data_IF_323245749012
#
_entry.id   IF_323245749012
#
_cell.length_a   1.000
_cell.length_b   1.000
_cell.length_c   1.000
_cell.angle_alpha   90.00
_cell.angle_beta   90.00
_cell.angle_gamma   90.00
#
_symmetry.space_group_name_H-M   'P 1'
#
loop_
_entity.id
_entity.type
_entity.pdbx_description
1 polymer ?
#
# COMPACT_ATOMS: atom_id res chain seq x y z
N UNK A 1 -3.06 -15.49 23.29
CA UNK A 1 -3.77 -15.64 22.26
C UNK A 1 -3.11 -14.93 20.76
N UNK A 2 -2.58 -15.40 19.94
CA UNK A 2 -1.93 -14.95 18.54
C UNK A 2 -3.13 -13.78 18.21
N UNK A 3 -2.20 -12.54 17.76
CA UNK A 3 -3.13 -11.29 17.82
C UNK A 3 -3.66 -11.92 16.10
N UNK A 4 -4.58 -11.14 15.72
CA UNK A 4 -5.39 -10.91 14.67
C UNK A 4 -5.12 -9.31 13.54
N UNK A 5 -3.97 -10.00 12.86
CA UNK A 5 -3.45 -8.30 11.87
C UNK A 5 -4.87 -8.78 10.70
N UNK A 6 -5.18 -7.11 9.95
CA UNK A 6 -5.82 -7.27 8.68
C UNK A 6 -4.69 -6.72 7.94
N UNK A 7 -4.51 -7.45 6.63
CA UNK A 7 -3.91 -7.01 5.59
C UNK A 7 -4.47 -6.76 4.76
N UNK A 8 -4.34 -5.33 3.91
CA UNK A 8 -5.75 -4.97 2.90
C UNK A 8 -4.40 -5.11 1.74
N UNK A 9 -4.42 -4.67 0.65
CA UNK A 9 -4.17 -5.85 -0.38
C UNK A 9 -3.02 -6.47 -0.65
N UNK A 10 -3.26 -7.87 0.19
CA UNK A 10 -2.77 -8.91 0.51
C UNK A 10 -2.45 -10.00 -0.42
N UNK A 11 -3.05 -9.41 -1.63
CA UNK A 11 -3.17 -10.37 -2.88
C UNK A 11 -2.34 -9.93 -4.23
N UNK A 12 -1.54 -8.46 -3.43
CA UNK A 12 -0.70 -8.00 -4.44
C UNK A 12 0.77 -8.45 -3.98
N UNK A 13 1.45 -7.74 -4.69
CA UNK A 13 3.25 -8.24 -4.78
C UNK A 13 3.66 -8.25 -3.07
N UNK A 14 3.70 -6.93 -2.88
CA UNK A 14 4.34 -6.13 -1.52
C UNK A 14 3.32 -7.21 -0.38
N UNK A 15 2.00 -7.32 -0.53
CA UNK A 15 0.78 -7.65 0.56
C UNK A 15 1.03 -8.76 0.92
N UNK A 16 1.18 -9.84 -0.02
CA UNK A 16 1.58 -11.49 -0.26
C UNK A 16 2.34 -11.59 0.75
N UNK A 17 3.66 -10.86 0.75
CA UNK A 17 5.11 -11.62 1.44
C UNK A 17 4.79 -10.93 2.70
N UNK A 18 4.30 -9.67 2.90
CA UNK A 18 3.84 -9.06 4.14
C UNK A 18 3.21 -10.48 4.93
N UNK A 19 2.12 -11.12 3.89
CA UNK A 19 1.16 -12.14 4.88
C UNK A 19 1.41 -13.30 5.19
N UNK A 20 3.09 -13.58 4.57
CA UNK A 20 3.53 -14.98 4.68
C UNK A 20 4.54 -14.50 6.21
N UNK A 21 5.07 -13.26 6.25
CA UNK A 21 6.00 -13.30 6.77
C UNK A 21 4.89 -13.27 8.64
N UNK A 22 3.94 -12.26 8.38
CA UNK A 22 3.31 -12.52 9.49
C UNK A 22 2.28 -13.82 9.55
N UNK A 23 2.60 -14.90 8.91
CA UNK A 23 2.09 -16.48 8.91
C UNK A 23 3.26 -17.31 9.92
N UNK A 24 4.45 -16.51 9.35
CA UNK A 24 5.39 -17.68 9.86
C UNK A 24 5.76 -16.96 11.46
N UNK A 25 5.52 -15.86 11.74
CA UNK A 25 5.50 -14.89 13.15
C UNK A 25 4.47 -16.03 13.64
N UNK A 26 3.44 -16.54 13.68
CA UNK A 26 2.50 -17.16 14.41
C UNK A 26 1.34 -16.23 14.91
N UNK A 27 1.16 -15.07 13.80
CA UNK A 27 -0.44 -13.95 13.56
C UNK A 27 -1.31 -14.68 12.90
N UNK A 28 -2.69 -14.76 13.73
CA UNK A 28 -3.52 -14.98 12.59
C UNK A 28 -4.06 -14.21 11.59
N UNK A 29 -3.69 -13.81 10.11
CA UNK A 29 -3.89 -12.95 8.99
C UNK A 29 -5.44 -13.05 8.35
N UNK A 30 -6.35 -11.91 8.22
CA UNK A 30 -6.85 -12.29 7.17
C UNK A 30 -6.67 -10.92 6.15
N UNK A 31 -6.40 -11.44 4.58
CA UNK A 31 -6.52 -10.86 3.85
C UNK A 31 -7.62 -10.20 3.46
N UNK A 32 -7.57 -9.27 3.02
CA UNK A 32 -8.64 -8.01 2.09
C UNK A 32 -8.16 -7.28 0.86
N UNK A 33 -8.98 -8.13 -0.38
CA UNK A 33 -8.17 -7.39 -1.83
C UNK A 33 -9.53 -7.54 -2.70
N UNK A 34 -9.24 -6.88 -3.32
CA UNK A 34 -10.37 -7.09 -4.83
C UNK A 34 -9.93 -7.34 -6.31
N UNK A 35 -8.74 -8.22 -5.86
CA UNK A 35 -7.86 -9.04 -7.17
C UNK A 35 -7.78 -7.75 -7.86
N UNK A 36 -7.72 -6.44 -8.34
CA UNK A 36 -7.80 -5.66 -9.14
C UNK A 36 -5.95 -5.89 -9.58
N UNK A 37 -5.46 -6.12 -9.32
CA UNK A 37 -4.01 -6.27 -9.53
C UNK A 37 -3.34 -7.53 -9.19
N UNK A 38 -3.34 -7.97 -7.88
CA UNK A 38 -3.19 -9.26 -7.38
C UNK A 38 -3.42 -10.14 -7.54
N UNK A 39 -3.15 -11.33 -7.44
CA UNK A 39 -3.72 -12.63 -7.36
C UNK A 39 -4.34 -13.67 -6.31
N UNK A 40 -4.94 -14.11 -6.27
CA UNK A 40 -5.56 -15.27 -5.31
C UNK A 40 -4.77 -16.21 -4.86
N UNK A 41 -4.15 -16.68 -5.89
CA UNK A 41 -2.56 -17.49 -5.96
C UNK A 41 -1.45 -17.57 -5.39
N UNK A 42 -1.47 -15.73 -5.18
CA UNK A 42 -0.21 -15.22 -4.20
C UNK A 42 -0.30 -15.33 -3.30
N UNK A 43 -1.95 -15.71 -2.70
CA UNK A 43 -2.20 -15.60 -0.70
C UNK A 43 -1.79 -16.81 0.08
N UNK A 44 -1.21 -16.48 0.89
CA UNK A 44 -0.63 -17.71 1.57
C UNK A 44 -1.74 -18.16 2.21
N UNK A 45 -1.91 -19.86 1.89
CA UNK A 45 -3.42 -20.74 2.65
C UNK A 45 -3.36 -20.98 3.73
N UNK A 46 -3.10 -20.34 4.40
CA UNK A 46 -2.95 -20.15 5.69
C UNK A 46 -3.78 -19.02 6.43
N UNK A 47 -3.83 -18.12 5.76
CA UNK A 47 -4.71 -16.47 5.94
C UNK A 47 -5.86 -17.10 5.59
N UNK A 48 -6.76 -16.05 6.28
CA UNK A 48 -8.02 -16.14 5.76
C UNK A 48 -8.00 -14.70 4.53
N UNK A 49 -8.70 -15.49 3.32
CA UNK A 49 -8.87 -14.28 2.11
C UNK A 49 -10.38 -14.30 2.50
N UNK A 50 -10.65 -12.88 2.18
CA UNK A 50 -11.52 -11.47 2.29
C UNK A 50 -11.72 -11.11 0.87
N UNK A 51 -12.57 -11.21 -0.17
CA UNK A 51 -12.54 -10.58 -1.11
C UNK A 51 -13.77 -9.67 -0.66
N UNK A 52 -12.88 -8.10 -1.18
CA UNK A 52 -13.61 -6.62 -1.19
C UNK A 52 -12.69 -5.22 -1.11
N UNK A 53 -13.49 -4.31 -1.48
CA UNK A 53 -12.63 -3.37 -2.21
C UNK A 53 -12.55 -2.10 -0.78
N UNK A 54 -11.52 -1.60 -0.15
CA UNK A 54 -10.80 -0.64 0.56
C UNK A 54 -12.34 0.60 0.89
N UNK A 55 -12.99 1.16 -0.82
CA UNK A 55 -14.33 2.11 -0.88
C UNK A 55 -15.20 1.30 -0.11
N UNK A 56 -15.71 0.16 -0.27
CA UNK A 56 -17.15 -0.65 0.24
C UNK A 56 -17.02 -0.45 2.02
N UNK A 57 -17.64 0.29 2.53
CA UNK A 57 -17.37 0.26 3.98
C UNK A 57 -18.30 -1.15 4.67
N UNK A 58 -19.05 -1.32 4.32
CA UNK A 58 -20.14 -2.22 5.09
C UNK A 58 -19.18 -3.57 4.76
N UNK A 59 -18.46 -4.10 3.92
CA UNK A 59 -17.53 -5.08 3.60
C UNK A 59 -16.15 -5.31 4.47
N UNK A 60 -15.67 -3.76 4.91
CA UNK A 60 -14.99 -3.78 5.79
C UNK A 60 -15.78 -3.26 7.25
N UNK A 61 -16.93 -3.27 7.55
CA UNK A 61 -17.28 -3.25 8.67
C UNK A 61 -17.20 -4.43 8.95
N UNK A 62 -17.58 -5.72 8.23
CA UNK A 62 -17.69 -7.19 8.25
C UNK A 62 -16.48 -7.91 8.64
N UNK A 63 -15.37 -7.77 8.19
CA UNK A 63 -14.14 -7.94 8.28
C UNK A 63 -13.68 -7.53 9.49
N UNK A 64 -14.28 -6.16 10.41
CA UNK A 64 -13.55 -5.70 11.38
C UNK A 64 -14.43 -6.17 12.75
N UNK A 65 -15.65 -6.68 12.54
CA UNK A 65 -16.19 -7.26 13.45
C UNK A 65 -15.67 -9.00 13.83
N UNK A 66 -15.05 -9.41 13.12
CA UNK A 66 -13.79 -10.38 13.37
C UNK A 66 -12.91 -10.46 14.03
N UNK A 67 -12.33 -9.48 15.18
CA UNK A 67 -11.85 -9.34 16.30
C UNK A 67 -10.20 -9.01 15.57
N UNK A 68 -9.99 -7.59 14.71
CA UNK A 68 -8.64 -7.41 14.31
C UNK A 68 -8.45 -6.79 15.32
N UNK A 69 -6.64 -6.80 15.45
CA UNK A 69 -5.83 -6.01 16.62
C UNK A 69 -5.37 -4.94 15.79
N UNK A 70 -4.89 -5.43 14.53
CA UNK A 70 -3.69 -4.11 14.11
C UNK A 70 -4.53 -4.41 12.56
N UNK A 71 -3.57 -3.44 11.84
CA UNK A 71 -4.35 -3.19 10.30
C UNK A 71 -2.63 -2.89 9.46
N UNK A 72 -2.77 -3.65 8.96
CA UNK A 72 -1.40 -3.30 7.55
C UNK A 72 -1.93 -2.64 6.26
N UNK A 73 -2.31 -1.50 6.09
CA UNK A 73 -2.52 -1.05 4.83
C UNK A 73 -1.88 -0.70 3.80
N UNK A 74 -2.24 -1.94 2.87
CA UNK A 74 -1.48 -1.86 1.38
C UNK A 74 -2.12 -1.63 -0.08
N UNK A 75 -3.55 -1.78 0.70
CA UNK A 75 -3.95 -1.52 -0.91
C UNK A 75 -4.22 0.11 -1.20
N UNK A 76 -4.08 -0.65 -2.65
CA UNK A 76 -4.07 1.37 -3.20
C UNK A 76 -3.79 1.08 -4.61
N UNK A 77 -4.03 2.00 -5.03
CA UNK A 77 -3.67 2.43 -6.90
C UNK A 77 -2.26 2.90 -6.67
N UNK A 78 -0.84 2.43 -7.42
CA UNK A 78 0.42 2.51 -7.39
C UNK A 78 0.70 3.26 -8.87
N UNK A 79 0.22 3.14 -9.74
CA UNK A 79 0.68 4.24 -11.04
C UNK A 79 0.39 5.45 -11.09
N UNK A 80 1.42 6.20 -11.11
CA UNK A 80 1.55 7.91 -11.42
C UNK A 80 0.47 7.85 -12.99
N UNK A 81 0.59 7.25 -13.68
CA UNK A 81 0.60 7.60 -15.09
C UNK A 81 -1.26 7.41 -15.06
N UNK A 82 -1.73 6.11 -14.27
CA UNK A 82 -3.09 6.00 -14.10
C UNK A 82 -3.55 7.01 -12.81
N UNK A 83 -2.98 7.55 -12.31
CA UNK A 83 -3.77 9.01 -11.40
C UNK A 83 -3.80 10.28 -12.30
N UNK A 84 -3.19 10.07 -13.59
CA UNK A 84 -3.53 11.11 -13.94
C UNK A 84 -4.54 11.20 -15.31
N UNK A 85 -4.61 9.82 -15.70
CA UNK A 85 -5.44 9.59 -16.74
C UNK A 85 -7.36 9.42 -15.64
N UNK A 86 -7.23 8.80 -14.77
CA UNK A 86 -8.40 8.49 -13.64
C UNK A 86 -8.23 9.15 -12.45
N UNK A 87 -8.32 10.65 -12.16
CA UNK A 87 -7.75 11.43 -10.97
C UNK A 87 -8.66 10.65 -9.47
N UNK A 88 -10.20 10.71 -10.32
CA UNK A 88 -10.99 10.57 -9.48
C UNK A 88 -10.84 9.06 -8.54
N UNK A 89 -11.32 8.24 -9.60
CA UNK A 89 -10.39 6.74 -9.24
C UNK A 89 -9.73 6.88 -8.17
N UNK A 90 -8.12 7.05 -8.37
CA UNK A 90 -6.95 7.50 -7.55
C UNK A 90 -7.37 8.00 -6.18
N UNK A 91 -8.28 8.96 -6.28
CA UNK A 91 -8.67 10.11 -5.12
C UNK A 91 -9.40 9.08 -3.89
N UNK A 92 -10.58 8.36 -4.71
CA UNK A 92 -11.45 7.34 -4.05
C UNK A 92 -10.54 5.99 -3.45
N UNK A 93 -9.85 5.55 -4.31
CA UNK A 93 -9.07 4.39 -3.79
C UNK A 93 -7.73 4.11 -2.63
N UNK A 94 -7.01 5.69 -3.17
CA UNK A 94 -5.72 5.70 -2.16
C UNK A 94 -6.35 6.50 -1.07
N UNK A 95 -6.92 7.74 -0.91
CA UNK A 95 -7.66 8.31 -0.13
C UNK A 95 -8.75 8.06 0.82
N UNK A 96 -9.79 8.16 0.00
CA UNK A 96 -10.93 8.01 0.79
C UNK A 96 -10.88 6.20 1.31
N UNK A 97 -10.65 5.09 0.66
CA UNK A 97 -10.09 4.24 0.82
C UNK A 97 -9.25 3.87 2.69
N UNK A 98 -8.38 4.67 2.12
CA UNK A 98 -7.62 4.81 3.65
C UNK A 98 -8.47 5.34 4.96
N UNK A 99 -9.11 6.80 4.50
CA UNK A 99 -10.44 6.97 5.07
C UNK A 99 -10.98 6.04 5.96
N UNK A 100 -11.85 5.55 5.23
CA UNK A 100 -12.66 4.21 5.45
C UNK A 100 -11.99 3.32 6.53
N UNK A 101 -10.74 2.64 6.53
CA UNK A 101 -9.82 1.85 7.38
C UNK A 101 -9.40 2.78 8.51
N UNK A 102 -9.48 3.96 8.59
CA UNK A 102 -9.56 4.66 9.53
C UNK A 102 -10.51 4.75 10.29
N UNK A 103 -11.65 5.08 10.00
CA UNK A 103 -13.30 4.86 10.63
C UNK A 103 -13.55 3.95 11.32
N UNK A 104 -12.92 2.45 10.77
CA UNK A 104 -13.42 1.28 10.87
C UNK A 104 -12.33 1.16 12.44
N UNK A 105 -11.10 1.58 11.97
CA UNK A 105 -9.99 1.26 13.08
C UNK A 105 -10.08 1.81 14.34
N UNK A 106 -11.49 3.21 14.56
CA UNK A 106 -11.64 4.00 15.47
C UNK A 106 -13.11 3.13 15.81
N UNK A 107 -13.80 2.91 14.79
CA UNK A 107 -15.31 2.11 15.40
C UNK A 107 -14.90 0.76 16.03
N UNK A 108 -13.89 0.35 16.17
CA UNK A 108 -13.62 -1.18 16.08
C UNK A 108 -12.59 -1.19 17.63
N UNK A 109 -12.09 0.20 17.84
CA UNK A 109 -10.90 0.37 18.48
C UNK A 109 -9.56 -0.63 18.49
N UNK A 110 -9.07 -0.22 17.01
CA UNK A 110 -8.00 -0.99 16.89
C UNK A 110 -7.31 0.33 16.59
N UNK A 111 -5.71 0.29 17.63
CA UNK A 111 -4.86 0.80 17.99
C UNK A 111 -3.58 1.02 17.57
N UNK A 112 -3.29 0.18 16.11
CA UNK A 112 -2.55 -0.07 15.50
C UNK A 112 -2.68 -0.16 14.13
N UNK A 113 -2.29 0.80 13.10
CA UNK A 113 -2.36 0.93 11.61
C UNK A 113 -1.11 1.18 11.14
N UNK A 114 -0.17 0.07 9.91
CA UNK A 114 0.91 0.48 9.58
C UNK A 114 0.11 1.10 8.27
N UNK A 115 0.89 2.02 7.69
CA UNK A 115 0.44 2.10 6.37
C UNK A 115 1.19 2.47 5.37
N UNK A 116 1.15 2.04 4.00
CA UNK A 116 2.03 1.80 2.84
C UNK A 116 1.95 3.03 2.27
N UNK A 117 2.88 4.37 2.43
CA UNK A 117 2.80 5.34 2.05
C UNK A 117 3.93 5.46 0.86
N UNK A 118 4.15 6.78 0.17
CA UNK A 118 5.55 6.44 -1.30
C UNK A 118 6.17 7.36 -0.90
N UNK A 119 7.68 6.97 -2.04
CA UNK A 119 8.67 8.02 -2.17
C UNK A 119 7.89 9.33 -2.71
N UNK A 120 6.80 9.15 -3.34
CA UNK A 120 6.39 10.21 -4.56
C UNK A 120 5.70 11.19 -3.74
N UNK A 121 5.49 11.67 -2.50
CA UNK A 121 5.20 12.46 -1.52
C UNK A 121 6.43 13.49 -1.93
N UNK A 122 7.61 12.85 -1.88
CA UNK A 122 8.80 13.91 -1.44
C UNK A 122 9.07 14.82 -3.32
N UNK A 123 8.16 14.17 -4.42
CA UNK A 123 8.39 15.20 -5.60
C UNK A 123 9.60 14.66 -6.37
N UNK A 124 10.17 15.95 -6.12
CA UNK A 124 11.32 15.89 -7.01
C UNK A 124 12.83 16.36 -6.10
N UNK A 125 13.31 15.54 -5.07
CA UNK A 125 13.99 15.83 -3.90
C UNK A 125 15.76 16.36 -4.77
N UNK A 126 16.23 17.07 -3.92
CA UNK A 126 17.11 17.64 -4.00
C UNK A 126 18.73 16.92 -4.00
N UNK A 127 18.27 16.32 -2.64
CA UNK A 127 19.22 15.52 -2.07
C UNK A 127 18.78 13.98 -2.46
N UNK A 128 19.73 12.82 -3.17
CA UNK A 128 19.87 11.50 -3.10
C UNK A 128 20.93 10.72 -2.27
N UNK A 129 21.12 9.69 -1.31
CA UNK A 129 19.53 9.51 -0.82
C UNK A 129 18.68 10.16 -0.17
N UNK A 130 17.26 10.45 -0.51
CA UNK A 130 16.39 11.25 0.23
C UNK A 130 16.29 11.35 1.79
N UNK A 131 16.52 11.74 2.56
CA UNK A 131 16.24 11.81 3.86
C UNK A 131 14.13 11.29 4.30
N UNK A 132 14.53 11.09 5.37
CA UNK A 132 13.19 11.38 5.92
C UNK A 132 12.32 12.45 6.53
N UNK A 133 13.36 13.14 6.38
CA UNK A 133 13.16 14.73 6.71
C UNK A 133 13.06 16.03 5.63
N UNK A 134 13.40 14.93 4.73
CA UNK A 134 13.04 15.76 3.09
C UNK A 134 11.39 16.82 3.23
N UNK A 135 11.35 17.63 2.78
CA UNK A 135 10.13 18.07 2.52
C UNK A 135 8.84 17.65 1.37
N UNK A 136 7.33 17.40 2.11
CA UNK A 136 7.00 16.71 1.13
C UNK A 136 6.17 17.53 -0.24
N UNK A 137 6.44 17.38 -0.99
CA UNK A 137 6.35 18.39 -2.42
C UNK A 137 5.65 17.29 -3.34
N UNK A 138 4.47 16.88 -3.34
CA UNK A 138 4.28 15.35 -4.47
C UNK A 138 3.88 16.16 -6.12
N UNK A 139 4.40 15.89 -6.96
CA UNK A 139 4.01 16.47 -8.12
C UNK A 139 2.98 15.56 -9.06
N UNK A 140 2.48 14.09 -8.37
CA UNK A 140 1.88 13.71 -9.09
C UNK A 140 0.58 13.37 -8.62
N UNK A 141 -0.34 12.87 -8.95
CA UNK A 141 -1.71 12.87 -8.35
C UNK A 141 -1.74 11.55 -7.23
N UNK A 142 -0.82 10.84 -7.89
CA UNK A 142 -0.75 9.50 -6.73
C UNK A 142 0.08 10.01 -5.36
N UNK A 143 1.42 11.23 -5.86
CA UNK A 143 1.48 11.44 -4.99
C UNK A 143 0.65 12.38 -3.63
N UNK A 144 0.25 13.23 -4.31
CA UNK A 144 -1.40 13.99 -3.58
C UNK A 144 -1.80 13.28 -2.56
N UNK A 145 -2.10 11.80 -3.76
CA UNK A 145 -3.46 11.55 -2.83
C UNK A 145 -2.60 10.32 -1.55
N UNK A 146 -1.93 9.88 -1.91
CA UNK A 146 -0.84 9.00 -0.90
C UNK A 146 -0.76 10.07 0.32
N UNK A 147 -0.11 11.42 -0.16
CA UNK A 147 0.46 12.33 0.93
C UNK A 147 -1.10 12.36 1.74
N UNK A 148 -1.96 13.02 1.59
CA UNK A 148 -3.52 13.09 1.89
C UNK A 148 -3.65 12.12 2.94
N UNK A 149 -3.74 10.69 2.29
CA UNK A 149 -4.04 9.97 3.19
C UNK A 149 -3.15 9.11 4.38
N UNK A 150 -1.85 9.71 4.26
CA UNK A 150 -0.83 10.01 5.44
C UNK A 150 -0.74 10.44 6.41
N UNK A 151 -1.21 12.28 5.87
CA UNK A 151 -1.90 13.19 6.90
C UNK A 151 -3.18 12.95 7.83
N UNK A 152 -3.81 12.47 6.73
CA UNK A 152 -5.63 11.73 7.55
C UNK A 152 -4.82 10.45 8.69
N UNK A 153 -4.31 9.75 8.67
CA UNK A 153 -3.99 8.69 9.24
C UNK A 153 -3.05 9.24 10.60
N UNK A 154 -1.89 10.52 10.28
CA UNK A 154 -1.38 10.53 11.56
C UNK A 154 -1.90 12.10 12.26
N UNK A 155 -2.95 12.74 11.64
CA UNK A 155 -4.05 13.56 12.22
C UNK A 155 -4.69 13.13 13.15
N UNK A 156 -5.64 11.64 12.46
CA UNK A 156 -6.35 10.88 13.85
C UNK A 156 -5.63 10.32 14.73
N UNK A 157 -4.02 9.92 14.81
CA UNK A 157 -3.76 9.79 16.21
C UNK A 157 -3.57 10.98 16.72
N UNK A 158 -3.34 11.89 16.52
CA UNK A 158 -2.95 13.00 17.60
C UNK A 158 -4.79 13.29 18.18
N UNK A 159 -5.28 12.87 17.71
CA UNK A 159 -6.91 13.09 18.21
C UNK A 159 -7.09 12.52 20.42
N UNK A 160 -7.31 13.68 20.60
CA UNK A 160 -7.39 13.40 22.70
C UNK A 160 -8.84 12.86 22.83
N UNK A 161 -10.09 13.30 21.76
CA UNK A 161 -10.76 12.75 22.15
C UNK A 161 -11.48 10.89 21.96
N UNK A 162 -10.62 10.38 21.77
CA UNK A 162 -10.60 9.06 21.21
C UNK A 162 -9.91 8.23 22.50
N UNK A 163 -11.04 7.64 22.86
CA UNK A 163 -10.72 6.67 24.61
C UNK A 163 -9.63 5.97 24.48
N UNK A 164 -8.90 5.58 23.39
CA UNK A 164 -8.06 4.32 23.29
C UNK A 164 -6.84 5.44 22.41
N UNK A 165 -5.33 4.87 21.97
CA UNK A 165 -4.32 5.04 22.11
C UNK A 165 -4.48 4.54 20.67
N UNK A 166 -4.27 5.37 19.74
CA UNK A 166 -4.47 5.08 17.66
C UNK A 166 -3.04 5.74 17.67
N UNK A 167 -2.13 4.26 17.51
CA UNK A 167 -0.74 4.40 16.76
C UNK A 167 -0.55 4.08 15.16
N UNK A 168 0.13 5.15 14.75
CA UNK A 168 0.04 5.33 13.11
C UNK A 168 1.86 5.24 12.78
N UNK A 169 1.94 4.27 11.79
CA UNK A 169 3.70 4.31 11.04
C UNK A 169 3.19 4.53 9.54
N UNK A 170 3.93 5.01 8.91
CA UNK A 170 3.68 5.25 7.40
C UNK A 170 5.38 4.57 7.17
N UNK A 171 5.15 3.73 6.53
CA UNK A 171 6.30 3.51 5.24
C UNK A 171 6.54 4.01 3.89
N UNK A 172 7.43 5.07 3.93
CA UNK A 172 7.32 6.08 2.36
C UNK A 172 8.59 5.26 1.71
N UNK A 173 7.71 4.08 1.01
CA UNK A 173 8.51 2.95 0.19
C UNK A 173 9.08 3.81 -0.67
N UNK A 174 10.19 3.12 -1.00
CA UNK A 174 11.02 3.80 -2.08
C UNK A 174 10.54 2.68 -3.42
N UNK A 175 11.75 2.56 -4.52
CA UNK A 175 11.27 1.50 -5.48
C UNK A 175 11.42 -0.15 -4.67
N UNK A 176 10.21 -1.05 -4.80
CA UNK A 176 10.26 -2.21 -4.63
C UNK A 176 10.21 -3.42 -5.29
N UNK A 177 11.48 -4.56 -5.26
CA UNK A 177 11.43 -5.44 -5.89
C UNK A 177 11.71 -6.56 -5.57
N UNK A 178 11.42 -7.72 -6.18
CA UNK A 178 11.42 -9.31 -5.64
C UNK A 178 9.96 -10.21 -6.36
N UNK A 179 10.17 -11.38 -5.53
CA UNK A 179 9.45 -12.26 -6.40
C UNK A 179 7.72 -11.62 -6.55
N UNK A 180 6.84 -12.45 -7.45
CA UNK A 180 5.85 -12.25 -7.61
C UNK A 180 5.65 -10.69 -8.14
N UNK A 181 6.55 -9.83 -8.22
CA UNK A 181 6.23 -8.87 -8.73
C UNK A 181 5.76 -9.24 -10.59
N UNK A 182 4.56 -8.65 -11.26
CA UNK A 182 4.36 -8.40 -12.10
C UNK A 182 5.87 -8.05 -13.83
N UNK A 183 5.83 -8.74 -14.48
CA UNK A 183 7.00 -8.77 -15.34
C UNK A 183 5.75 -8.33 -16.67
N UNK A 184 5.41 -7.90 -16.41
CA UNK A 184 4.05 -8.04 -17.84
C UNK A 184 3.27 -6.87 -17.73
N UNK A 185 3.47 -5.98 -16.78
CA UNK A 185 2.88 -4.58 -15.77
C UNK A 185 3.47 -3.30 -16.43
N UNK A 186 2.82 -3.04 -17.53
CA UNK A 186 3.64 -1.75 -17.82
C UNK A 186 3.37 -0.60 -17.29
N UNK A 187 2.77 -0.11 -15.78
CA UNK A 187 2.78 0.83 -14.91
C UNK A 187 2.78 0.59 -13.83
N UNK A 188 4.09 -0.77 -13.63
CA UNK A 188 5.28 -1.02 -12.18
C UNK A 188 6.54 -0.55 -12.95
N UNK A 189 7.24 -0.48 -11.82
CA UNK A 189 8.44 -0.40 -11.67
C UNK A 189 9.65 -0.47 -12.88
N UNK A 190 10.43 0.44 -13.76
CA UNK A 190 11.17 -0.07 -14.68
C UNK A 190 12.23 -1.15 -14.41
N UNK A 191 12.49 -1.90 -13.54
CA UNK A 191 12.92 -2.68 -12.91
C UNK A 191 12.51 -4.21 -13.28
N UNK A 192 11.70 -4.52 -13.14
CA UNK A 192 10.37 -5.42 -13.38
C UNK A 192 10.15 -5.34 -14.99
N UNK A 193 10.12 -4.57 -15.48
CA UNK A 193 10.03 -4.76 -17.08
C UNK A 193 11.03 -5.24 -17.38
N UNK A 194 12.17 -4.33 -17.12
CA UNK A 194 13.73 -5.25 -17.57
C UNK A 194 13.89 -6.35 -17.57
N UNK A 195 13.69 -6.72 -15.95
CA UNK A 195 13.60 -8.04 -16.23
C UNK A 195 12.63 -9.05 -16.96
N UNK A 196 11.48 -8.57 -16.94
CA UNK A 196 10.79 -9.35 -17.92
C UNK A 196 10.75 -9.44 -19.27
N UNK A 197 11.52 -8.45 -20.18
CA UNK A 197 11.93 -8.13 -21.22
C UNK A 197 13.14 -8.89 -21.30
N UNK A 198 14.51 -9.17 -20.31
CA UNK A 198 15.46 -10.01 -20.63
C UNK A 198 15.04 -11.48 -20.38
N UNK A 199 14.21 -11.66 -19.66
CA UNK A 199 13.65 -13.41 -19.51
C UNK A 199 12.86 -13.63 -21.06
N UNK A 200 12.23 -12.68 -22.05
CA UNK A 200 11.73 -12.91 -23.04
C UNK A 200 12.80 -13.00 -24.29
N UNK A 201 14.33 -12.63 -23.94
CA UNK A 201 14.53 -12.24 -25.08
C UNK A 201 14.05 -10.91 -25.78
N UNK A 202 13.59 -9.95 -25.17
CA UNK A 202 13.19 -9.04 -26.09
C UNK A 202 14.10 -7.89 -25.38
N UNK A 203 14.12 -6.43 -26.20
CA UNK A 203 14.92 -5.46 -26.41
C UNK A 203 14.64 -4.53 -24.60
N UNK A 204 15.83 -4.06 -24.30
CA UNK A 204 15.61 -3.13 -22.86
C UNK A 204 15.37 -1.55 -24.24
N UNK A 205 14.17 -0.61 -23.74
CA UNK A 205 14.19 0.23 -24.09
C UNK A 205 14.42 1.12 -23.17
N UNK A 206 15.77 1.70 -23.33
CA UNK A 206 16.00 3.08 -22.75
C UNK A 206 15.51 4.39 -22.54
N UNK A 207 14.88 5.25 -21.89
CA UNK A 207 14.72 6.43 -22.00
C UNK A 207 15.52 7.58 -22.05
N UNK A 208 15.65 8.48 -22.80
CA UNK A 208 16.36 9.82 -22.30
C UNK A 208 18.15 9.23 -22.66
N UNK A 209 19.04 9.55 -22.10
CA UNK A 209 20.27 9.12 -21.70
C UNK A 209 20.87 7.91 -21.06
N UNK A 210 19.92 7.29 -20.02
CA UNK A 210 20.06 6.33 -19.46
C UNK A 210 20.73 6.69 -18.10
N UNK A 211 20.86 7.92 -17.64
CA UNK A 211 21.75 8.15 -16.67
C UNK A 211 20.70 8.48 -15.20
N UNK A 212 19.57 7.90 -15.49
CA UNK A 212 18.20 8.19 -14.49
C UNK A 212 19.02 7.13 -13.41
N UNK A 213 18.90 7.83 -11.98
CA UNK A 213 19.08 7.17 -10.75
C UNK A 213 18.01 7.07 -9.79
N UNK A 214 17.78 5.85 -9.26
CA UNK A 214 16.79 5.61 -8.64
C UNK A 214 16.71 4.85 -6.89
N UNK A 215 16.73 5.23 -6.06
CA UNK A 215 16.48 5.28 -5.02
C UNK A 215 15.74 3.69 -4.65
N UNK A 216 16.22 2.84 -3.73
CA UNK A 216 15.31 1.33 -3.48
C UNK A 216 15.43 1.45 -1.74
#
# INVERSE_FOLDING_TARGET
MNKHILVTGGAGFIGSHVTDLLIERGYRVTVFDNESTGKRADVNPQATFVHGDVRDEVALEAVFKTGINAVIHIAGQASIRLSFMHPEADLNVNTLGTINIIKQCIAHRVGRLLFASSMTIYGTPDIAPTPETAFPAPVSYYGVTKYAAERFAHITATRKDLDFEFNVTSFRMFNVYGERQSLTNAYQGVFAIFMGNVLRGEPINIHSDGEQSRDF
#
